data_IF_023288413382
#
_entry.id   IF_023288413382
#
_cell.length_a   1.000
_cell.length_b   1.000
_cell.length_c   1.000
_cell.angle_alpha   90.00
_cell.angle_beta   90.00
_cell.angle_gamma   90.00
#
_symmetry.space_group_name_H-M   'P 1'
#
loop_
_entity.id
_entity.type
_entity.pdbx_description
1 polymer ?
#
# COMPACT_ATOMS: atom_id res chain seq x y z
N UNK A 1 -13.59 -2.52 0.63
CA UNK A 1 -13.09 -3.56 1.00
C UNK A 1 -11.82 -4.36 0.24
N UNK A 2 -10.95 -4.05 -0.01
CA UNK A 2 -9.86 -5.24 -0.39
C UNK A 2 -9.64 -5.88 0.96
N UNK A 3 -9.92 -7.29 0.44
CA UNK A 3 -9.63 -8.88 1.21
C UNK A 3 -8.14 -8.29 1.69
N UNK A 4 -7.55 -8.93 3.17
CA UNK A 4 -6.29 -9.20 3.41
C UNK A 4 -5.22 -9.21 2.96
N UNK A 5 -5.62 -10.46 2.12
CA UNK A 5 -4.79 -11.22 0.82
C UNK A 5 -4.43 -10.27 -0.43
N UNK A 6 -5.59 -9.78 -0.90
CA UNK A 6 -5.61 -8.51 -1.81
C UNK A 6 -4.52 -7.80 -1.40
N UNK A 7 -4.68 -7.37 0.02
CA UNK A 7 -4.24 -5.77 0.02
C UNK A 7 -2.77 -6.27 0.50
N UNK A 8 -2.34 -7.30 0.79
CA UNK A 8 -1.23 -8.20 1.30
C UNK A 8 -0.40 -8.35 -0.21
N UNK A 9 -1.16 -8.75 -1.60
CA UNK A 9 -0.56 -8.73 -2.86
C UNK A 9 -0.04 -7.50 -3.51
N UNK A 10 -0.98 -6.29 -3.39
CA UNK A 10 -0.44 -5.30 -4.07
C UNK A 10 0.37 -4.84 -3.36
N UNK A 11 0.52 -4.79 -2.32
CA UNK A 11 2.14 -4.38 -1.15
C UNK A 11 3.06 -5.29 -1.50
N UNK A 12 2.88 -6.37 -2.17
CA UNK A 12 4.34 -7.51 -2.37
C UNK A 12 4.60 -7.08 -3.88
N UNK A 13 3.45 -6.45 -4.64
CA UNK A 13 3.53 -5.63 -6.07
C UNK A 13 4.29 -4.65 -6.17
N UNK A 14 3.99 -3.76 -5.10
CA UNK A 14 4.09 -2.30 -4.82
C UNK A 14 5.74 -2.39 -4.46
N UNK A 15 6.43 -3.42 -3.87
CA UNK A 15 7.84 -3.57 -3.41
C UNK A 15 8.84 -4.24 -4.62
N UNK A 16 8.31 -4.84 -5.28
CA UNK A 16 8.80 -5.39 -6.64
C UNK A 16 8.98 -4.17 -8.02
N UNK A 17 7.83 -3.44 -7.72
CA UNK A 17 7.43 -2.29 -8.71
C UNK A 17 8.82 -1.47 -8.14
N UNK A 18 8.97 -0.81 -7.38
CA UNK A 18 9.93 -0.22 -6.47
C UNK A 18 11.03 -0.15 -7.25
N UNK A 19 11.31 -1.84 -6.70
CA UNK A 19 12.37 -2.34 -6.63
C UNK A 19 13.33 -2.07 -8.21
N UNK A 20 12.48 -2.58 -8.87
CA UNK A 20 12.62 -2.45 -10.20
C UNK A 20 12.70 -1.37 -11.05
N UNK A 21 11.71 -0.49 -10.67
CA UNK A 21 12.10 1.08 -11.28
C UNK A 21 13.10 1.56 -10.52
N UNK A 22 13.63 1.34 -9.10
CA UNK A 22 14.75 2.00 -8.93
C UNK A 22 16.07 1.22 -9.24
N UNK A 23 16.18 0.36 -10.10
CA UNK A 23 17.60 -0.43 -10.74
C UNK A 23 17.23 0.19 -12.05
N UNK A 24 16.22 0.23 -13.05
CA UNK A 24 16.25 1.18 -14.12
C UNK A 24 15.96 2.61 -14.14
N UNK A 25 16.43 3.13 -12.72
CA UNK A 25 17.07 4.56 -12.79
C UNK A 25 15.53 5.70 -13.02
N UNK A 26 14.38 4.64 -13.18
CA UNK A 26 13.52 5.55 -13.77
C UNK A 26 13.02 6.48 -12.67
N UNK A 27 13.46 5.78 -11.22
CA UNK A 27 13.19 6.53 -9.78
C UNK A 27 13.87 7.91 -10.06
N UNK A 28 14.28 8.45 -10.63
CA UNK A 28 14.88 9.55 -10.74
C UNK A 28 14.31 11.03 -11.46
N UNK A 29 13.06 10.58 -11.89
CA UNK A 29 12.04 11.43 -12.00
C UNK A 29 11.03 11.60 -11.14
N UNK A 30 11.30 12.94 -10.46
CA UNK A 30 10.87 13.74 -9.43
C UNK A 30 9.31 13.44 -9.33
N UNK A 31 8.54 13.75 -10.64
CA UNK A 31 7.34 13.06 -10.66
C UNK A 31 6.84 12.06 -10.84
N UNK A 32 7.83 10.65 -10.54
CA UNK A 32 7.45 9.38 -11.09
C UNK A 32 7.47 8.94 -9.35
N UNK A 33 8.67 9.37 -8.77
CA UNK A 33 9.40 9.45 -7.48
C UNK A 33 7.91 9.84 -6.41
N UNK A 34 7.48 10.85 -7.09
CA UNK A 34 6.19 11.28 -6.10
C UNK A 34 4.97 10.61 -6.49
N UNK A 35 4.72 10.60 -6.93
CA UNK A 35 3.26 9.37 -7.52
C UNK A 35 3.34 8.22 -7.15
N UNK A 36 4.74 7.69 -7.10
CA UNK A 36 4.78 6.07 -6.14
C UNK A 36 4.99 6.37 -5.07
N UNK A 37 5.63 7.40 -4.30
CA UNK A 37 5.31 7.18 -2.77
C UNK A 37 3.84 7.87 -2.33
N UNK A 38 3.16 8.54 -3.06
CA UNK A 38 1.57 8.73 -2.41
C UNK A 38 0.74 7.57 -2.62
N UNK A 39 1.24 6.94 -3.58
CA UNK A 39 0.36 5.36 -3.90
C UNK A 39 0.40 4.14 -3.33
N UNK A 40 1.98 4.54 -2.24
CA UNK A 40 2.49 3.64 -1.35
C UNK A 40 1.85 3.94 -0.18
N UNK A 41 1.64 5.29 0.45
CA UNK A 41 0.59 5.87 1.68
C UNK A 41 -0.45 5.61 1.61
N UNK A 42 -0.96 5.64 0.33
CA UNK A 42 -2.42 5.30 0.12
C UNK A 42 -2.82 4.12 0.27
N UNK A 43 -1.74 3.18 0.26
CA UNK A 43 -2.18 1.60 0.20
C UNK A 43 -1.39 0.99 2.02
N UNK A 44 -0.82 2.02 2.96
CA UNK A 44 -0.58 1.97 4.25
C UNK A 44 -1.41 2.11 4.42
N UNK A 45 -2.35 3.52 4.22
CA UNK A 45 -3.29 4.47 5.13
C UNK A 45 -4.70 2.62 4.64
N UNK A 46 -4.84 2.55 3.71
CA UNK A 46 -5.69 1.34 3.28
C UNK A 46 -5.60 0.22 4.12
N UNK A 47 -4.16 -0.09 4.29
CA UNK A 47 -4.00 -1.52 5.87
C UNK A 47 -4.12 -1.21 6.81
N UNK A 48 -4.00 -0.16 7.23
CA UNK A 48 -3.87 1.06 8.79
C UNK A 48 -5.43 0.96 8.76
N UNK A 49 -6.32 2.03 8.26
CA UNK A 49 -7.79 1.59 8.61
C UNK A 49 -8.79 0.04 8.01
N UNK A 50 -8.05 -0.56 7.17
CA UNK A 50 -8.65 -1.88 7.05
C UNK A 50 -8.30 -2.45 8.17
N UNK A 51 -7.62 -2.51 8.96
CA UNK A 51 -6.99 -3.55 10.42
C UNK A 51 -7.99 -2.53 11.24
N UNK A 52 -7.49 -1.17 11.69
CA UNK A 52 -8.56 -0.68 12.36
C UNK A 52 -10.13 -0.57 12.58
N UNK A 53 -10.48 -0.71 10.79
CA UNK A 53 -12.06 -1.23 11.24
C UNK A 53 -12.28 -2.36 11.20
N UNK A 54 -11.55 -3.61 11.04
CA UNK A 54 -11.69 -4.83 11.66
C UNK A 54 -11.91 -4.95 13.35
N UNK A 55 -10.90 -4.42 14.10
CA UNK A 55 -11.08 -3.97 14.93
C UNK A 55 -12.09 -3.75 15.77
N UNK A 56 -13.26 -2.42 15.01
CA UNK A 56 -14.18 -1.68 15.54
C UNK A 56 -15.70 -2.42 15.34
N UNK A 57 -15.21 -3.59 14.35
CA UNK A 57 -16.71 -3.95 14.16
C UNK A 57 -16.64 -5.24 15.20
N UNK A 58 -15.12 -6.00 16.00
CA UNK A 58 -14.87 -6.62 16.66
C UNK A 58 -15.70 -6.40 18.39
N UNK A 59 -15.20 -5.18 18.51
CA UNK A 59 -15.53 -4.10 19.86
C UNK A 59 -17.05 -3.46 20.06
N UNK A 60 -17.93 -3.83 18.98
CA UNK A 60 -19.20 -3.74 18.79
C UNK A 60 -20.25 -4.95 18.72
N UNK A 61 -20.12 -5.80 18.87
CA UNK A 61 -20.38 -7.03 18.90
C UNK A 61 -20.42 -8.09 20.28
N UNK A 62 -19.28 -7.66 21.05
CA UNK A 62 -19.21 -8.21 22.55
C UNK A 62 -20.35 -6.88 23.40
#
# INVERSE_FOLDING_TARGET
>A
MLTDKQSLILCGFMAVGIFVAGVLDILDNFVILTVLTITFLAIILNLVVAKSFVKKEEELEE
#
